data_IF_955589470873
#
_entry.id   IF_955589470873
#
_cell.length_a   1.000
_cell.length_b   1.000
_cell.length_c   1.000
_cell.angle_alpha   90.00
_cell.angle_beta   90.00
_cell.angle_gamma   90.00
#
_symmetry.space_group_name_H-M   'P 1'
#
loop_
_entity.id
_entity.type
_entity.pdbx_description
1 polymer ?
#
# COMPACT_ATOMS: atom_id res chain seq x y z
N UNK A 1 -7.22 -26.46 20.96
CA UNK A 1 -5.67 -26.40 19.78
C UNK A 1 -6.01 -25.40 19.23
N UNK A 2 -5.88 -24.19 19.15
CA UNK A 2 -5.77 -23.00 18.41
C UNK A 2 -4.75 -23.95 17.34
N UNK A 3 -5.22 -23.93 15.92
CA UNK A 3 -4.68 -24.47 14.57
C UNK A 3 -3.98 -23.07 14.59
N UNK A 4 -2.67 -22.76 14.34
CA UNK A 4 -2.26 -21.69 14.41
C UNK A 4 -2.70 -21.36 12.61
N UNK A 5 -2.83 -20.05 12.61
CA UNK A 5 -3.72 -19.73 11.68
C UNK A 5 -2.62 -19.42 10.20
N UNK A 6 -2.96 -20.06 9.94
CA UNK A 6 -1.80 -20.23 8.47
C UNK A 6 -2.19 -19.50 7.54
N UNK A 7 -1.79 -17.90 7.72
CA UNK A 7 -2.84 -16.83 7.36
C UNK A 7 -0.92 -16.37 6.69
N UNK A 8 -1.40 -15.16 6.08
CA UNK A 8 -0.22 -14.38 5.31
C UNK A 8 1.04 -14.43 6.37
N UNK A 9 0.96 -14.08 7.85
CA UNK A 9 2.19 -14.70 8.45
C UNK A 9 2.48 -15.66 8.42
N UNK A 10 2.47 -16.53 7.88
CA UNK A 10 3.53 -17.95 7.88
C UNK A 10 3.77 -17.73 5.66
N UNK A 11 2.89 -17.32 5.33
CA UNK A 11 3.86 -17.21 4.05
C UNK A 11 4.80 -15.98 3.68
N UNK A 12 5.22 -14.58 5.08
CA UNK A 12 6.50 -14.57 4.95
C UNK A 12 7.38 -14.61 5.18
N UNK A 13 7.49 -16.18 5.90
CA UNK A 13 8.55 -17.04 6.46
C UNK A 13 8.97 -17.69 4.84
N UNK A 14 7.53 -17.61 3.92
CA UNK A 14 8.24 -18.75 2.88
C UNK A 14 8.72 -17.94 1.51
N UNK A 15 9.92 -17.23 1.77
CA UNK A 15 10.65 -17.03 0.91
C UNK A 15 10.22 -16.52 -0.58
N UNK A 16 10.88 -14.72 -0.46
CA UNK A 16 10.90 -14.23 -1.87
C UNK A 16 12.04 -14.68 -2.03
N UNK A 17 12.70 -16.02 -2.36
CA UNK A 17 13.71 -16.56 -2.49
C UNK A 17 14.07 -16.72 -4.18
N UNK A 18 14.93 -16.12 -4.69
CA UNK A 18 15.19 -16.48 -6.13
C UNK A 18 14.91 -14.82 -6.51
N UNK A 19 15.75 -14.61 -7.76
CA UNK A 19 15.97 -13.31 -8.46
C UNK A 19 14.38 -12.97 -8.61
N UNK A 20 14.47 -11.58 -8.15
CA UNK A 20 13.36 -10.64 -8.41
C UNK A 20 12.99 -10.15 -10.32
N UNK A 21 12.18 -10.00 -10.47
CA UNK A 21 11.92 -9.34 -11.80
C UNK A 21 12.93 -8.99 -12.31
N UNK A 22 14.01 -7.63 -11.63
CA UNK A 22 15.09 -7.27 -11.74
C UNK A 22 15.93 -7.30 -11.45
N UNK A 23 16.11 -8.88 -11.48
CA UNK A 23 17.49 -9.52 -11.06
C UNK A 23 18.12 -9.60 -9.72
N UNK A 24 17.21 -8.41 -8.78
CA UNK A 24 17.54 -8.54 -7.39
C UNK A 24 17.38 -9.77 -6.29
N UNK A 25 18.59 -9.55 -6.11
CA UNK A 25 18.69 -11.18 -4.83
C UNK A 25 18.92 -10.32 -3.37
N UNK A 26 17.38 -10.51 -2.49
CA UNK A 26 17.20 -10.05 -1.23
C UNK A 26 18.46 -10.50 -0.72
N UNK A 27 19.29 -11.49 -0.55
CA UNK A 27 20.17 -12.01 0.05
C UNK A 27 21.51 -10.94 0.35
N UNK A 28 21.64 -10.33 -1.28
CA UNK A 28 22.23 -9.55 -1.35
C UNK A 28 22.09 -7.96 -1.34
N UNK A 29 21.18 -7.89 -1.40
CA UNK A 29 20.50 -6.54 -1.75
C UNK A 29 19.65 -5.71 -0.18
N UNK A 30 19.61 -6.71 0.62
CA UNK A 30 18.72 -6.42 1.72
C UNK A 30 20.00 -5.71 2.96
N UNK A 31 20.39 -4.54 3.06
CA UNK A 31 20.86 -3.34 3.25
C UNK A 31 21.39 -3.66 4.88
N UNK A 32 20.16 -4.04 5.88
CA UNK A 32 20.84 -4.28 7.09
C UNK A 32 20.80 -5.94 7.52
N UNK A 33 21.49 -6.59 6.26
CA UNK A 33 22.14 -8.11 6.95
C UNK A 33 20.94 -8.70 7.41
N UNK A 34 20.04 -8.71 7.54
CA UNK A 34 18.90 -9.46 8.78
C UNK A 34 17.83 -10.26 7.83
N UNK A 35 16.62 -10.74 8.08
CA UNK A 35 15.82 -11.39 8.43
C UNK A 35 15.49 -12.44 6.99
N UNK A 36 16.87 -13.39 6.50
CA UNK A 36 17.45 -13.74 5.70
C UNK A 36 16.81 -15.40 5.63
N UNK A 37 17.31 -15.84 6.99
CA UNK A 37 17.14 -17.21 7.51
C UNK A 37 15.75 -17.42 8.02
N UNK A 38 14.92 -16.80 7.91
CA UNK A 38 13.30 -16.78 8.87
C UNK A 38 12.45 -16.17 7.56
N UNK A 39 12.92 -15.92 6.22
CA UNK A 39 12.17 -14.65 5.51
C UNK A 39 12.40 -13.58 5.53
N UNK A 40 11.30 -13.17 4.40
CA UNK A 40 11.92 -11.36 4.38
C UNK A 40 10.56 -11.01 5.35
N UNK A 41 10.54 -9.54 6.38
CA UNK A 41 10.34 -9.15 7.29
C UNK A 41 9.55 -8.56 6.72
N UNK A 42 8.28 -8.90 6.78
CA UNK A 42 6.78 -8.17 6.33
C UNK A 42 6.37 -7.21 8.02
N UNK A 43 5.74 -5.90 7.32
CA UNK A 43 4.84 -5.39 8.32
C UNK A 43 3.98 -5.08 7.74
N UNK A 44 3.35 -3.20 7.82
CA UNK A 44 2.38 -3.03 6.88
C UNK A 44 1.82 -3.69 5.42
N UNK A 45 1.03 -3.82 5.39
CA UNK A 45 0.75 -4.74 3.68
C UNK A 45 -0.83 -4.41 3.59
N UNK A 46 -1.21 -4.82 2.59
CA UNK A 46 -2.16 -5.04 1.38
C UNK A 46 -2.25 -5.97 0.34
N UNK A 47 -3.22 -6.57 0.52
CA UNK A 47 -3.68 -7.99 -0.76
C UNK A 47 -4.33 -7.02 -2.10
N UNK A 48 -3.74 -7.18 -3.21
CA UNK A 48 -4.12 -6.61 -4.05
C UNK A 48 -4.68 -7.34 -5.35
N UNK A 49 -5.69 -7.72 -5.75
CA UNK A 49 -6.01 -8.42 -6.61
C UNK A 49 -6.41 -7.57 -7.91
N UNK A 50 -5.59 -8.07 -9.46
CA UNK A 50 -5.98 -7.29 -10.38
C UNK A 50 -6.66 -7.98 -11.46
N UNK A 51 -6.95 -7.23 -12.17
CA UNK A 51 -8.64 -7.65 -13.09
C UNK A 51 -8.23 -8.99 -14.07
N UNK A 52 -7.05 -9.17 -14.03
CA UNK A 52 -6.60 -10.52 -14.42
C UNK A 52 -6.81 -12.11 -13.46
N UNK A 53 -6.64 -11.60 -12.60
CA UNK A 53 -7.76 -12.62 -11.40
C UNK A 53 -6.05 -12.60 -10.49
N UNK A 54 -4.61 -12.24 -11.07
CA UNK A 54 -4.03 -12.64 -10.33
C UNK A 54 -3.40 -11.64 -8.88
N UNK A 55 -3.60 -11.80 -8.03
CA UNK A 55 -3.17 -11.70 -6.52
C UNK A 55 -1.46 -11.29 -5.68
N UNK A 56 -1.27 -9.99 -5.67
CA UNK A 56 0.03 -9.53 -5.45
C UNK A 56 -0.37 -9.17 -3.48
N UNK A 57 0.66 -9.67 -3.18
CA UNK A 57 0.87 -9.23 -1.46
C UNK A 57 2.18 -7.79 -1.49
N UNK A 58 1.30 -6.64 -1.02
CA UNK A 58 2.14 -5.43 -1.03
C UNK A 58 2.58 -5.11 0.36
N UNK A 59 3.68 -5.01 0.73
CA UNK A 59 4.32 -4.84 2.10
C UNK A 59 5.66 -3.86 2.30
N UNK A 60 5.39 -3.07 3.72
CA UNK A 60 6.82 -2.75 4.01
C UNK A 60 8.20 -3.67 4.64
N UNK A 61 9.36 -4.01 4.22
CA UNK A 61 9.96 -4.84 4.52
C UNK A 61 11.32 -3.86 4.60
N UNK A 62 12.33 -5.00 5.04
CA UNK A 62 13.61 -4.31 5.37
C UNK A 62 14.03 -3.26 6.20
N UNK A 63 12.87 -3.21 7.30
CA UNK A 63 13.04 -2.39 8.23
C UNK A 63 12.33 -1.05 7.97
N UNK A 64 10.58 -1.39 7.37
CA UNK A 64 10.63 -0.35 6.31
C UNK A 64 11.10 0.31 5.55
N UNK A 65 12.57 0.22 4.93
CA UNK A 65 12.98 1.13 3.92
C UNK A 65 12.39 0.73 2.80
N UNK A 66 12.09 -0.47 2.26
CA UNK A 66 11.70 -0.92 0.89
C UNK A 66 10.36 -1.68 0.98
N UNK A 67 9.29 -0.91 0.06
CA UNK A 67 8.20 -1.83 -0.44
C UNK A 67 8.85 -2.96 -1.05
N UNK A 68 8.39 -4.38 -0.69
CA UNK A 68 8.10 -5.13 -1.63
C UNK A 68 6.74 -5.67 -2.44
N UNK A 69 6.57 -5.90 -3.59
CA UNK A 69 5.37 -6.55 -4.49
C UNK A 69 5.47 -7.83 -4.76
N UNK A 70 4.67 -8.60 -4.59
CA UNK A 70 5.06 -10.32 -4.48
C UNK A 70 4.10 -10.72 -5.16
N UNK A 71 4.06 -11.56 -6.22
CA UNK A 71 2.80 -12.25 -6.90
C UNK A 71 2.76 -13.54 -6.01
N UNK A 72 1.29 -13.84 -5.42
CA UNK A 72 0.49 -15.37 -4.73
C UNK A 72 0.65 -16.01 -6.22
N UNK A 73 0.15 -17.11 -5.64
CA UNK A 73 -0.03 -18.22 -6.48
C UNK A 73 -1.78 -18.35 -6.35
N UNK A 74 -1.68 -18.98 -7.63
CA UNK A 74 -3.37 -19.03 -7.91
C UNK A 74 -4.60 -19.33 -6.24
N UNK A 75 -4.05 -19.76 -5.67
CA UNK A 75 -4.80 -20.35 -4.19
C UNK A 75 -4.59 -18.99 -3.08
N UNK A 76 -3.60 -18.11 -3.85
CA UNK A 76 -3.40 -17.31 -2.27
C UNK A 76 -2.61 -17.71 -1.31
N UNK A 77 -2.19 -18.75 -1.18
CA UNK A 77 -1.73 -19.49 -0.36
C UNK A 77 0.28 -19.12 0.12
N UNK A 78 0.34 -19.28 -0.96
CA UNK A 78 2.04 -18.33 -1.32
C UNK A 78 2.42 -18.31 -2.00
N UNK A 79 3.22 -18.04 -2.23
CA UNK A 79 4.57 -16.69 -3.14
C UNK A 79 4.88 -18.08 -4.24
N UNK A 80 4.74 -16.95 -5.71
CA UNK A 80 4.93 -17.60 -6.98
C UNK A 80 6.18 -17.41 -7.11
N UNK A 81 7.57 -16.64 -6.52
CA UNK A 81 8.83 -16.61 -6.31
C UNK A 81 9.00 -15.01 -7.21
N UNK A 82 7.69 -14.49 -8.29
CA UNK A 82 7.88 -13.55 -9.08
C UNK A 82 7.32 -12.47 -7.72
N UNK A 83 8.49 -11.29 -7.49
CA UNK A 83 8.33 -10.22 -6.72
C UNK A 83 9.39 -8.91 -7.47
N UNK A 84 9.12 -7.71 -7.33
CA UNK A 84 10.00 -6.56 -6.96
C UNK A 84 9.85 -5.71 -5.57
N UNK A 85 11.09 -5.25 -5.36
CA UNK A 85 11.61 -4.23 -4.64
C UNK A 85 11.62 -2.64 -5.00
N UNK A 86 10.55 -1.88 -4.65
CA UNK A 86 10.07 -1.25 -4.75
C UNK A 86 10.16 -0.25 -4.05
N UNK A 87 10.34 1.55 -4.24
CA UNK A 87 10.96 2.29 -3.22
C UNK A 87 12.11 2.04 -2.39
N UNK A 88 12.85 1.63 -3.09
CA UNK A 88 14.46 0.90 -2.34
C UNK A 88 14.98 2.12 -1.49
N UNK A 89 15.03 2.19 -0.48
CA UNK A 89 15.30 3.15 0.95
C UNK A 89 14.68 3.94 0.81
N UNK A 90 13.45 4.50 0.56
CA UNK A 90 12.63 5.39 0.71
C UNK A 90 11.93 5.55 2.13
N UNK A 91 11.89 4.77 2.81
CA UNK A 91 11.14 4.27 3.98
C UNK A 91 9.67 4.85 3.83
N UNK A 92 8.83 4.26 3.33
CA UNK A 92 7.41 3.65 3.35
C UNK A 92 6.81 2.79 4.38
N UNK A 93 5.23 3.25 4.43
CA UNK A 93 4.57 2.52 5.34
C UNK A 93 3.69 2.73 5.02
N UNK A 94 2.30 1.76 5.11
CA UNK A 94 1.00 1.82 5.28
C UNK A 94 0.45 1.95 3.23
N UNK A 95 1.30 0.77 3.21
CA UNK A 95 0.65 0.87 1.10
C UNK A 95 -0.72 0.79 0.99
N UNK A 96 -1.16 1.41 0.27
CA UNK A 96 -2.42 0.98 -0.42
C UNK A 96 -2.25 0.79 -2.07
N UNK A 97 -2.65 0.00 -3.27
CA UNK A 97 -2.45 0.00 -4.14
C UNK A 97 -3.79 -0.01 -5.31
N UNK A 98 -4.04 0.60 -6.30
CA UNK A 98 -5.38 0.54 -6.79
C UNK A 98 -4.70 0.70 -8.38
N UNK A 99 -5.85 0.44 -9.07
CA UNK A 99 -5.95 0.60 -10.45
C UNK A 99 -7.07 1.44 -10.85
N UNK A 100 -6.43 1.82 -12.01
CA UNK A 100 -7.40 2.85 -12.44
C UNK A 100 -6.88 3.25 -14.33
N UNK A 101 -7.75 3.09 -15.39
CA UNK A 101 -7.64 2.84 -16.57
C UNK A 101 -6.22 2.44 -17.34
N UNK A 102 -5.86 1.25 -16.48
CA UNK A 102 -4.34 0.27 -16.50
C UNK A 102 -3.31 1.35 -16.25
N UNK A 103 -3.61 2.03 -15.46
CA UNK A 103 -2.58 2.50 -14.93
C UNK A 103 -2.73 2.31 -13.30
N UNK A 104 -1.25 2.00 -12.50
CA UNK A 104 -1.72 1.15 -11.23
C UNK A 104 -0.88 2.46 -10.27
N UNK A 105 -1.70 3.11 -9.44
CA UNK A 105 -1.39 4.19 -8.04
C UNK A 105 -1.26 2.95 -6.64
N UNK A 106 -0.17 4.37 -6.65
CA UNK A 106 0.61 3.93 -4.79
C UNK A 106 -0.22 5.04 -4.04
N UNK A 107 -0.57 4.81 -3.25
CA UNK A 107 -0.06 5.53 -1.96
C UNK A 107 0.45 5.01 -0.24
N UNK A 108 1.10 5.69 0.34
CA UNK A 108 1.62 5.43 1.54
C UNK A 108 1.89 6.41 2.53
N UNK A 109 2.90 6.02 3.53
CA UNK A 109 2.81 6.99 4.44
C UNK A 109 4.72 6.95 4.29
N UNK A 110 5.21 8.19 5.06
CA UNK A 110 6.79 8.05 5.85
C UNK A 110 6.65 7.42 7.19
N UNK A 111 7.67 6.93 7.45
CA UNK A 111 7.66 6.37 8.70
C UNK A 111 8.42 7.32 10.04
N UNK A 112 7.35 7.88 10.72
CA UNK A 112 7.47 8.88 11.70
C UNK A 112 7.20 8.09 13.16
N UNK A 113 6.67 6.95 13.42
CA UNK A 113 6.06 6.53 14.35
C UNK A 113 4.68 6.59 14.63
N UNK A 114 3.90 6.81 15.51
CA UNK A 114 2.37 7.20 15.53
C UNK A 114 2.17 8.48 15.03
N UNK A 115 2.93 9.04 14.80
CA UNK A 115 2.97 10.66 14.56
C UNK A 115 2.35 10.58 13.17
N UNK A 116 1.74 11.18 12.80
CA UNK A 116 0.63 11.69 11.14
C UNK A 116 1.73 11.88 10.83
N UNK A 117 1.61 12.30 8.96
CA UNK A 117 2.78 12.75 7.96
C UNK A 117 2.25 12.64 6.88
N UNK A 118 3.04 13.48 5.93
CA UNK A 118 2.45 13.95 4.41
C UNK A 118 2.66 12.36 3.98
N UNK A 119 1.19 12.05 3.30
CA UNK A 119 1.00 10.75 2.32
C UNK A 119 2.16 10.58 1.19
N UNK A 120 2.38 9.66 0.98
CA UNK A 120 3.03 9.57 -0.63
C UNK A 120 2.39 9.08 -1.55
N UNK A 121 2.83 9.45 -2.71
CA UNK A 121 1.90 8.49 -3.91
C UNK A 121 3.08 8.41 -5.02
N UNK A 122 2.69 7.63 -6.15
CA UNK A 122 3.40 7.27 -7.25
C UNK A 122 2.04 6.55 -7.93
N UNK A 123 3.09 6.23 -9.49
CA UNK A 123 2.17 5.93 -10.38
C UNK A 123 2.91 5.16 -11.20
N UNK A 124 2.68 3.55 -11.53
CA UNK A 124 3.02 3.08 -12.68
C UNK A 124 2.14 2.83 -13.66
N UNK A 125 2.93 1.80 -15.57
CA UNK A 125 2.28 1.47 -16.06
C UNK A 125 2.36 -0.11 -15.71
N UNK A 126 2.52 -0.90 -14.92
CA UNK A 126 2.29 -2.01 -14.20
C UNK A 126 3.06 -1.91 -13.06
N UNK A 127 2.36 -3.53 -12.39
CA UNK A 127 2.00 -3.55 -10.85
C UNK A 127 3.63 -3.57 -10.52
N UNK A 128 4.64 -4.22 -11.39
CA UNK A 128 6.03 -4.37 -11.25
C UNK A 128 6.87 -2.79 -11.52
N UNK A 129 6.17 -1.43 -11.97
CA UNK A 129 7.18 -0.65 -12.32
C UNK A 129 6.71 -0.38 -13.78
N UNK A 130 7.80 0.41 -14.03
CA UNK A 130 8.81 1.65 -13.06
C UNK A 130 7.67 2.44 -12.47
N UNK A 131 7.50 2.29 -11.03
CA UNK A 131 7.10 3.53 -10.19
C UNK A 131 7.88 4.91 -10.03
N UNK A 132 6.70 5.82 -10.54
CA UNK A 132 7.36 7.53 -10.91
C UNK A 132 6.66 7.87 -9.22
N UNK A 133 6.90 8.50 -8.53
CA UNK A 133 6.74 9.16 -7.12
C UNK A 133 6.20 10.62 -7.58
N UNK A 134 4.72 10.48 -7.32
CA UNK A 134 4.27 12.09 -7.20
C UNK A 134 4.07 13.10 -6.12
N UNK A 135 4.55 12.18 -4.95
CA UNK A 135 4.30 13.15 -4.33
C UNK A 135 3.48 13.48 -3.33
N UNK A 136 2.52 14.21 -2.50
CA UNK A 136 1.73 13.82 -0.90
C UNK A 136 0.24 14.22 -2.39
N UNK A 137 -0.08 13.17 -2.07
CA UNK A 137 -1.74 13.17 -3.09
C UNK A 137 -2.63 14.47 -1.98
N UNK A 138 -2.73 14.70 -0.69
CA UNK A 138 -3.49 15.36 -0.14
C UNK A 138 -3.36 17.16 -0.39
N UNK A 139 -4.27 17.78 -0.10
CA UNK A 139 -4.96 18.81 -0.61
C UNK A 139 -5.18 19.70 0.30
N UNK A 140 -4.54 21.07 0.37
CA UNK A 140 -5.46 22.23 1.51
C UNK A 140 -4.73 21.78 3.21
N UNK A 141 -5.73 22.20 4.11
CA UNK A 141 -5.49 22.25 5.64
C UNK A 141 -5.05 20.85 6.11
N UNK A 142 -4.38 20.58 6.68
CA UNK A 142 -3.57 19.33 7.29
C UNK A 142 -3.58 18.30 6.72
N UNK A 143 -3.32 18.56 5.55
CA UNK A 143 -2.83 17.76 3.93
C UNK A 143 -1.38 17.10 4.47
N UNK A 144 -0.34 17.97 5.32
CA UNK A 144 1.13 17.47 5.59
C UNK A 144 0.85 16.34 7.29
N UNK A 145 -0.05 16.44 6.89
CA UNK A 145 -0.55 15.08 8.34
C UNK A 145 -1.59 14.01 7.67
N UNK A 146 -1.79 13.99 6.49
CA UNK A 146 -2.92 13.37 5.59
C UNK A 146 -4.14 13.28 6.65
N UNK A 147 -4.16 14.79 6.86
CA UNK A 147 -6.04 14.98 7.85
C UNK A 147 -6.01 14.08 9.49
N UNK A 148 -4.66 14.15 9.71
CA UNK A 148 -3.90 13.58 10.87
C UNK A 148 -4.40 11.83 10.92
N UNK A 149 -4.34 11.33 9.92
CA UNK A 149 -4.48 9.83 9.29
C UNK A 149 -3.94 9.11 8.45
N UNK A 150 -3.93 7.88 8.91
CA UNK A 150 -2.57 7.15 7.69
C UNK A 150 -3.40 6.22 6.47
N UNK A 151 -2.86 5.98 5.67
CA UNK A 151 -3.96 4.99 4.64
C UNK A 151 -4.11 3.82 5.26
N UNK A 152 -5.06 3.00 4.79
CA UNK A 152 -5.31 1.44 5.08
C UNK A 152 -5.86 1.10 4.05
N UNK A 153 -6.52 1.76 3.24
CA UNK A 153 -7.24 1.25 1.96
C UNK A 153 -7.27 1.87 0.73
N UNK A 154 -7.90 1.64 -0.47
CA UNK A 154 -8.29 2.45 -1.50
C UNK A 154 -9.08 1.50 -2.13
N UNK A 155 -11.05 2.23 -1.73
CA UNK A 155 -11.82 1.68 -1.85
C UNK A 155 -12.56 2.03 -3.11
N UNK A 156 -12.64 0.82 -4.33
CA UNK A 156 -13.13 1.15 -5.97
C UNK A 156 -14.91 0.75 -5.12
N UNK A 157 -15.48 1.87 -5.47
CA UNK A 157 -16.92 1.94 -5.48
C UNK A 157 -17.76 0.93 -6.19
N UNK A 158 -18.48 0.28 -5.64
CA UNK A 158 -18.94 -1.08 -6.73
C UNK A 158 -19.91 -0.55 -7.34
N UNK A 159 -20.03 -0.73 -9.07
CA UNK A 159 -21.18 0.09 -9.61
C UNK A 159 -20.66 1.11 -10.27
N UNK A 160 -19.44 1.76 -10.37
CA UNK A 160 -19.12 2.85 -10.62
C UNK A 160 -17.54 3.01 -10.86
N UNK A 161 -17.17 2.99 -12.33
CA UNK A 161 -16.13 2.91 -12.76
C UNK A 161 -14.96 4.01 -12.42
N UNK A 162 -13.80 3.56 -12.34
CA UNK A 162 -12.72 4.57 -11.81
C UNK A 162 -13.18 5.76 -10.72
N UNK A 163 -14.16 4.80 -9.76
CA UNK A 163 -14.34 6.23 -8.26
C UNK A 163 -14.25 5.38 -7.59
N UNK A 164 -13.61 6.08 -6.27
CA UNK A 164 -12.23 5.40 -5.53
C UNK A 164 -12.19 6.47 -3.86
N UNK A 165 -12.89 5.32 -3.06
CA UNK A 165 -12.86 6.31 -1.60
C UNK A 165 -11.54 6.12 -0.87
N UNK A 166 -11.02 6.89 -0.25
CA UNK A 166 -9.86 6.93 0.52
C UNK A 166 -10.21 6.53 1.97
N UNK A 167 -9.43 6.01 2.58
CA UNK A 167 -9.77 4.90 4.03
C UNK A 167 -8.44 5.12 4.85
N UNK A 168 -8.65 6.28 5.48
CA UNK A 168 -7.71 6.09 6.61
C UNK A 168 -7.66 6.09 7.80
N UNK A 169 -7.08 5.75 8.85
CA UNK A 169 -7.23 5.31 9.70
C UNK A 169 -6.44 6.29 10.95
N UNK A 170 -7.19 6.66 11.93
CA UNK A 170 -6.88 8.04 12.91
C UNK A 170 -6.36 7.07 14.04
N UNK A 171 -5.38 6.60 14.46
CA UNK A 171 -4.46 6.14 15.92
C UNK A 171 -4.88 7.20 16.64
N UNK A 172 -5.36 6.71 17.73
CA UNK A 172 -4.97 7.73 19.72
C UNK A 172 -4.18 6.47 20.33
N UNK A 173 -2.89 6.85 20.48
CA UNK A 173 -2.13 6.08 21.32
C UNK A 173 -2.20 6.30 22.99
N UNK A 174 -3.32 7.23 23.33
CA UNK A 174 -3.62 7.20 24.90
C UNK A 174 -5.00 6.63 24.82
N UNK A 175 -5.59 6.37 23.87
CA UNK A 175 -7.07 5.59 24.20
C UNK A 175 -7.05 4.73 22.82
N UNK A 176 -6.94 3.43 22.75
CA UNK A 176 -7.09 3.14 21.62
C UNK A 176 -8.21 2.52 20.89
N UNK A 177 -9.20 2.43 22.00
CA UNK A 177 -10.37 2.48 22.03
C UNK A 177 -11.46 3.37 21.07
N UNK A 178 -10.72 4.31 21.34
CA UNK A 178 -11.09 6.05 20.95
C UNK A 178 -10.55 6.39 19.13
N UNK A 179 -9.91 4.90 18.68
CA UNK A 179 -9.62 4.86 16.87
C UNK A 179 -10.65 5.38 16.32
N UNK A 180 -10.46 6.49 15.12
CA UNK A 180 -11.02 6.65 14.31
C UNK A 180 -11.04 6.39 12.69
N UNK A 181 -11.55 6.63 11.90
CA UNK A 181 -11.68 6.94 10.83
C UNK A 181 -11.81 7.52 9.34
N UNK A 182 -11.34 8.13 8.50
CA UNK A 182 -11.69 9.11 7.48
C UNK A 182 -12.10 8.17 6.03
N UNK A 183 -13.29 8.92 5.54
CA UNK A 183 -13.33 8.27 4.67
C UNK A 183 -13.56 9.38 3.51
N UNK A 184 -12.50 9.61 2.28
CA UNK A 184 -12.69 10.75 1.43
C UNK A 184 -12.78 10.44 0.44
N UNK A 185 -13.11 11.17 -1.00
CA UNK A 185 -13.00 11.08 -2.25
C UNK A 185 -11.82 11.10 -3.01
N UNK A 186 -11.95 10.38 -3.59
CA UNK A 186 -10.51 10.66 -4.31
C UNK A 186 -10.75 11.53 -5.90
N UNK A 187 -10.21 12.85 -6.41
CA UNK A 187 -10.16 13.07 -7.46
C UNK A 187 -8.99 13.09 -8.69
N UNK A 188 -9.08 12.66 -9.81
CA UNK A 188 -8.06 12.70 -11.14
C UNK A 188 -7.91 13.94 -11.49
N UNK A 189 -6.53 14.17 -11.90
CA UNK A 189 -6.10 15.48 -13.10
C UNK A 189 -4.83 14.45 -12.89
N UNK A 190 -4.65 14.88 -14.30
CA UNK A 190 -3.40 14.69 -15.39
C UNK A 190 -2.54 13.30 -14.58
N UNK A 191 -3.26 11.93 -14.74
CA UNK A 191 -2.80 10.96 -13.77
C UNK A 191 -2.27 10.73 -12.92
N UNK A 192 -2.82 11.91 -11.82
CA UNK A 192 -2.67 12.14 -10.62
C UNK A 192 -3.93 12.15 -9.84
N UNK A 193 -3.74 11.39 -8.71
CA UNK A 193 -4.85 11.61 -7.84
C UNK A 193 -4.70 12.77 -6.50
N UNK A 194 -6.06 13.64 -6.64
CA UNK A 194 -5.44 14.43 -5.13
C UNK A 194 -6.88 13.33 -4.31
N UNK A 195 -6.70 14.30 -2.88
CA UNK A 195 -7.27 14.55 -1.78
C UNK A 195 -7.91 15.26 -0.96
N UNK A 196 -9.12 15.87 -1.09
CA UNK A 196 -9.27 16.64 0.13
C UNK A 196 -10.43 16.79 0.91
N UNK A 197 -9.93 17.30 2.49
CA UNK A 197 -10.87 17.15 3.17
C UNK A 197 -12.63 18.05 3.04
N UNK A 198 -13.44 16.60 3.02
CA UNK A 198 -14.79 17.08 3.69
C UNK A 198 -14.98 16.35 4.78
N UNK A 199 -15.71 18.23 5.66
CA UNK A 199 -16.22 17.20 6.39
C UNK A 199 -17.70 16.50 6.63
N UNK A 200 -18.23 16.51 5.43
CA UNK A 200 -19.65 16.12 4.81
C UNK A 200 -19.40 15.58 3.51
N UNK A 201 -19.78 14.81 2.97
CA UNK A 201 -20.04 14.00 1.51
C UNK A 201 -20.84 12.55 1.56
N UNK A 202 -21.50 12.82 0.10
CA UNK A 202 -22.13 11.18 -0.56
C UNK A 202 -21.61 11.18 -1.32
N UNK A 203 -22.48 9.90 -2.02
CA UNK A 203 -21.66 9.01 -3.20
C UNK A 203 -22.22 10.26 -4.37
N UNK A 204 -23.18 11.27 -4.35
CA UNK A 204 -23.68 11.88 -5.20
C UNK A 204 -22.13 13.31 -5.76
N UNK A 205 -21.52 13.25 -5.15
CA UNK A 205 -20.04 13.86 -5.16
C UNK A 205 -19.62 13.42 -6.66
N UNK A 206 -19.94 12.16 -6.85
CA UNK A 206 -18.90 11.46 -7.91
C UNK A 206 -19.83 11.94 -9.41
N UNK A 207 -21.06 12.20 -9.45
CA UNK A 207 -22.47 12.27 -10.19
C UNK A 207 -22.04 13.22 -11.48
N UNK A 208 -21.14 14.76 -10.49
CA UNK A 208 -20.69 15.39 -11.35
C UNK A 208 -19.43 15.43 -12.12
N UNK A 209 -18.76 14.10 -12.30
CA UNK A 209 -17.16 14.63 -12.74
C UNK A 209 -16.96 13.30 -13.59
#
# INVERSE_FOLDING_TARGET
>A
DVAPSRGLGDVYKRQLYGGGLNGEHPDTLNILGRDFKEGQMARDMQLFVDDNGKAYHIFASETNSTIHIAELTDDFLDYTGKYVRAFVNRYMEAPAIFKKDGLYYFMGSGCTGWKPNAARSAVAPSIWGPWTELGNPCQGENSETTFHSQSTYILPVSGRKNVFIYIGDRWNPQNAIDGRYIWLPIDFQDNRFNIHWHNEWDLKYFDCK
#
